data_IF_733785099938
#
_entry.id   IF_733785099938
#
_cell.length_a   1.000
_cell.length_b   1.000
_cell.length_c   1.000
_cell.angle_alpha   90.00
_cell.angle_beta   90.00
_cell.angle_gamma   90.00
#
_symmetry.space_group_name_H-M   'P 1'
#
loop_
_entity.id
_entity.type
_entity.pdbx_description
1 polymer ?
#
# COMPACT_ATOMS: atom_id res chain seq x y z
N UNK A 1 -7.46 -22.47 11.74
CA UNK A 1 -6.74 -22.21 10.82
C UNK A 1 -6.50 -20.80 10.83
N UNK A 2 -5.51 -20.08 11.54
CA UNK A 2 -5.56 -18.63 10.87
C UNK A 2 -4.50 -18.20 9.81
N UNK A 3 -5.17 -17.45 9.57
CA UNK A 3 -4.48 -17.05 7.85
C UNK A 3 -3.61 -15.34 7.97
N UNK A 4 -2.12 -16.11 8.23
CA UNK A 4 -1.69 -14.79 7.77
C UNK A 4 -2.24 -13.90 7.08
N UNK A 5 -1.77 -12.44 7.64
CA UNK A 5 -2.17 -11.30 6.82
C UNK A 5 -0.62 -11.38 5.64
N UNK A 6 -1.38 -11.33 4.23
CA UNK A 6 -0.26 -11.25 3.16
C UNK A 6 1.25 -10.84 3.33
N UNK A 7 0.95 -9.48 3.50
CA UNK A 7 1.98 -8.66 4.11
C UNK A 7 2.64 -9.10 4.95
N UNK A 8 2.65 -9.73 5.72
CA UNK A 8 3.60 -10.58 6.90
C UNK A 8 4.47 -11.87 5.71
N UNK A 9 3.84 -12.33 5.32
CA UNK A 9 4.56 -13.16 3.97
C UNK A 9 5.87 -12.84 3.34
N UNK A 10 5.41 -11.46 3.08
CA UNK A 10 6.50 -10.91 2.14
C UNK A 10 7.45 -9.92 3.35
N UNK A 11 7.00 -9.89 4.10
CA UNK A 11 7.86 -9.36 5.43
C UNK A 11 8.58 -10.29 5.79
N UNK A 12 8.51 -11.48 6.26
CA UNK A 12 9.48 -12.62 6.67
C UNK A 12 10.39 -13.12 5.67
N UNK A 13 9.99 -13.10 4.27
CA UNK A 13 10.39 -13.84 3.15
C UNK A 13 11.28 -12.55 2.41
N UNK A 14 11.79 -11.18 2.81
CA UNK A 14 12.15 -10.17 2.48
C UNK A 14 12.75 -9.44 3.25
N UNK A 15 13.16 -9.68 4.56
CA UNK A 15 13.97 -9.14 5.47
C UNK A 15 14.43 -7.86 5.01
N UNK A 16 14.48 -7.03 5.91
CA UNK A 16 15.34 -5.38 5.41
C UNK A 16 15.23 -5.29 4.04
N UNK A 17 14.56 -5.36 3.21
CA UNK A 17 14.55 -5.23 2.06
C UNK A 17 13.46 -4.41 1.39
N UNK A 18 13.59 -3.31 0.11
CA UNK A 18 12.70 -2.77 -0.64
C UNK A 18 11.91 -3.93 -1.24
N UNK A 19 10.52 -3.95 -1.26
CA UNK A 19 9.87 -4.94 -2.38
C UNK A 19 8.71 -3.54 -2.92
N UNK A 20 8.70 -4.42 -4.12
CA UNK A 20 7.56 -3.50 -4.74
C UNK A 20 6.63 -4.56 -5.23
N UNK A 21 5.04 -3.95 -4.71
CA UNK A 21 3.86 -5.17 -4.85
C UNK A 21 3.15 -4.27 -5.95
N UNK A 22 2.52 -4.56 -7.34
CA UNK A 22 2.15 -4.97 -8.34
C UNK A 22 0.88 -5.51 -8.11
N UNK A 23 -0.20 -4.77 -8.03
CA UNK A 23 -1.66 -6.02 -7.54
C UNK A 23 -2.93 -4.51 -8.17
N UNK A 24 -3.94 -5.12 -7.91
CA UNK A 24 -5.21 -4.65 -8.33
C UNK A 24 -5.63 -3.36 -7.27
N UNK A 25 -6.41 -2.80 -8.00
CA UNK A 25 -7.02 -1.62 -6.80
C UNK A 25 -7.53 -2.19 -5.65
N UNK A 26 -8.51 -3.35 -5.86
CA UNK A 26 -9.38 -3.12 -4.99
C UNK A 26 -8.44 -4.03 -4.06
N UNK A 27 -7.21 -4.58 -4.23
CA UNK A 27 -6.57 -5.52 -3.21
C UNK A 27 -5.42 -3.99 -2.53
N UNK A 28 -4.94 -2.98 -3.29
CA UNK A 28 -4.26 -1.79 -2.59
C UNK A 28 -5.52 -1.10 -1.50
N UNK A 29 -6.72 -0.70 -2.30
CA UNK A 29 -7.86 -0.11 -0.89
C UNK A 29 -7.85 -1.73 0.34
N UNK A 30 -8.17 -2.34 0.39
CA UNK A 30 -7.99 -3.18 1.37
C UNK A 30 -6.79 -3.26 2.33
N UNK A 31 -5.93 -3.31 2.00
CA UNK A 31 -4.58 -2.80 2.55
C UNK A 31 -4.34 -1.64 3.49
N UNK A 32 -5.16 -0.19 2.60
CA UNK A 32 -4.88 1.17 3.32
C UNK A 32 -5.97 0.94 4.05
N UNK A 33 -7.23 0.89 3.91
CA UNK A 33 -8.48 0.05 4.94
C UNK A 33 -7.50 -0.44 6.46
N UNK A 34 -7.12 -1.65 6.50
CA UNK A 34 -6.32 -2.20 7.25
C UNK A 34 -5.10 -1.44 7.96
N UNK A 35 -4.60 -0.93 7.05
CA UNK A 35 -3.31 -0.32 8.23
C UNK A 35 -3.87 1.14 8.69
N UNK A 36 -5.01 1.78 8.07
CA UNK A 36 -5.84 3.24 8.53
C UNK A 36 -6.22 2.87 9.56
N UNK A 37 -7.06 1.86 9.93
CA UNK A 37 -8.10 1.51 10.45
C UNK A 37 -9.75 1.81 9.85
N UNK A 38 -9.52 1.64 8.70
CA UNK A 38 -10.75 2.19 7.92
C UNK A 38 -10.93 4.23 7.68
N UNK A 39 -9.80 4.86 7.54
CA UNK A 39 -10.06 5.94 7.68
C UNK A 39 -10.10 6.42 5.76
N UNK A 40 -9.00 5.58 5.52
CA UNK A 40 -9.00 5.03 3.84
C UNK A 40 -8.93 4.26 3.59
N UNK A 41 -9.35 3.45 2.22
CA UNK A 41 -9.59 2.36 1.48
C UNK A 41 -10.98 2.28 0.39
N UNK A 42 -11.94 1.22 0.58
CA UNK A 42 -12.94 1.13 -0.06
C UNK A 42 -13.88 2.12 -0.43
N UNK A 43 -14.38 2.57 -1.06
CA UNK A 43 -15.53 3.88 -1.01
C UNK A 43 -14.85 4.99 -0.08
N UNK A 44 -14.08 4.93 0.31
CA UNK A 44 -13.53 6.43 0.92
C UNK A 44 -12.63 6.74 0.24
N UNK A 45 -11.00 5.81 -0.39
CA UNK A 45 -10.50 6.28 -1.27
C UNK A 45 -10.27 6.18 -2.66
N UNK A 46 -10.48 6.99 -3.48
CA UNK A 46 -10.13 7.13 -4.98
C UNK A 46 -9.22 6.65 -5.48
N UNK A 47 -8.41 5.42 -6.04
CA UNK A 47 -7.13 5.23 -6.36
C UNK A 47 -7.39 5.28 -7.84
N UNK A 48 -5.88 6.43 -8.19
CA UNK A 48 -5.43 6.28 -10.07
C UNK A 48 -4.70 5.49 -10.33
N UNK A 49 -4.97 5.06 -11.84
CA UNK A 49 -4.22 4.32 -12.43
C UNK A 49 -2.82 4.59 -12.66
N UNK A 50 -1.64 3.28 -12.06
CA UNK A 50 -0.64 3.50 -12.12
C UNK A 50 -0.43 4.71 -10.83
N UNK A 51 -0.81 4.71 -9.83
CA UNK A 51 -0.47 5.31 -8.59
C UNK A 51 0.75 4.79 -7.30
N UNK A 52 1.31 5.16 -6.90
CA UNK A 52 2.64 4.68 -6.45
C UNK A 52 1.60 4.70 -4.66
N UNK A 53 1.53 3.61 -4.14
CA UNK A 53 2.10 4.02 -2.26
C UNK A 53 2.88 3.44 -1.99
N UNK A 54 3.20 3.65 -0.55
CA UNK A 54 4.65 3.25 -0.36
C UNK A 54 4.17 3.05 1.60
N UNK A 55 4.37 1.92 1.93
CA UNK A 55 4.07 1.18 3.33
C UNK A 55 5.46 1.13 3.66
N UNK A 56 5.91 1.01 5.30
CA UNK A 56 6.56 0.39 5.66
C UNK A 56 6.24 -0.25 7.35
N UNK A 57 7.19 -1.30 7.83
CA UNK A 57 6.90 -2.09 8.75
C UNK A 57 8.28 -1.35 9.90
N UNK A 58 7.35 -1.22 11.12
CA UNK A 58 7.88 -0.62 12.26
C UNK A 58 7.48 -0.37 13.30
N UNK A 59 8.01 -0.75 14.61
CA UNK A 59 7.39 -0.93 15.54
C UNK A 59 6.47 -2.06 15.75
N UNK A 60 6.58 -2.96 14.88
CA UNK A 60 5.63 -4.38 15.04
C UNK A 60 4.37 -4.03 14.28
N UNK A 61 4.14 -2.47 13.61
CA UNK A 61 3.04 -2.01 12.97
C UNK A 61 2.99 -2.01 11.59
N UNK A 62 2.33 -2.09 10.59
CA UNK A 62 2.58 -1.50 9.08
C UNK A 62 2.18 0.25 9.15
N UNK A 63 3.07 0.72 8.57
CA UNK A 63 2.86 2.22 8.78
C UNK A 63 2.43 2.93 7.06
N UNK A 64 1.46 3.79 6.58
CA UNK A 64 1.28 4.34 5.62
C UNK A 64 2.52 5.54 5.83
N UNK A 65 3.50 5.25 4.67
CA UNK A 65 4.02 6.71 4.32
C UNK A 65 3.56 7.75 3.27
N UNK A 66 2.94 7.10 2.32
CA UNK A 66 2.04 7.93 1.45
C UNK A 66 1.70 7.37 0.68
N UNK A 67 0.54 7.47 -0.16
CA UNK A 67 -0.60 6.51 -0.79
C UNK A 67 -1.29 7.68 -1.85
N UNK A 68 -1.34 6.35 -3.02
CA UNK A 68 -2.09 7.06 -4.32
C UNK A 68 -1.39 8.45 -5.20
N UNK A 69 -0.09 8.22 -5.08
CA UNK A 69 1.43 9.35 -5.05
C UNK A 69 0.62 9.33 -7.10
N UNK A 70 0.91 10.47 -7.71
CA UNK A 70 0.29 10.14 -9.21
C UNK A 70 1.33 11.16 -9.90
N UNK A 71 2.38 12.10 -9.32
CA UNK A 71 3.13 12.96 -9.35
C UNK A 71 4.23 12.77 -10.41
N UNK A 72 4.50 11.40 -10.52
CA UNK A 72 5.34 10.76 -12.03
C UNK A 72 4.85 10.92 -13.05
N UNK A 73 3.57 10.81 -13.30
CA UNK A 73 2.35 10.89 -14.40
C UNK A 73 2.37 12.45 -14.64
N UNK A 74 2.39 13.59 -13.86
CA UNK A 74 2.63 14.87 -14.64
C UNK A 74 3.69 15.17 -15.57
N UNK A 75 3.24 14.96 -16.60
CA UNK A 75 4.28 15.72 -17.88
C UNK A 75 4.44 17.11 -17.68
N UNK A 76 5.17 18.03 -17.51
CA UNK A 76 5.72 19.37 -17.82
C UNK A 76 5.01 19.80 -18.52
N UNK A 77 3.56 20.03 -18.59
CA UNK A 77 2.98 21.44 -19.37
C UNK A 77 3.82 22.46 -19.03
N UNK A 78 4.72 22.95 -19.76
CA UNK A 78 5.20 24.25 -20.26
C UNK A 78 4.52 24.70 -21.23
#
# INVERSE_FOLDING_TARGET
IERDFGLNIILKKHTNSNVILVTHSAVINTILALISNNEIGSGKTKLFTACISSIYYDQEQWKIREYNKIDHLQTDNQ
#
